data_IF_000464950826
#
_entry.id   IF_000464950826
#
_cell.length_a   1.000
_cell.length_b   1.000
_cell.length_c   1.000
_cell.angle_alpha   90.00
_cell.angle_beta   90.00
_cell.angle_gamma   90.00
#
_symmetry.space_group_name_H-M   'P 1'
#
loop_
_entity.id
_entity.type
_entity.pdbx_description
1 polymer ?
#
# COMPACT_ATOMS: atom_id res chain seq x y z
N UNK A 1 24.65 15.62 1.35
CA UNK A 1 23.31 16.33 1.66
C UNK A 1 22.35 15.17 1.85
N UNK A 2 21.50 15.65 2.74
CA UNK A 2 20.38 15.07 2.60
C UNK A 2 19.03 14.63 1.58
N UNK A 3 19.19 13.77 1.69
CA UNK A 3 18.07 13.59 0.32
C UNK A 3 16.56 14.31 -0.35
N UNK A 4 16.59 15.08 -1.23
CA UNK A 4 15.40 16.01 -1.23
C UNK A 4 14.43 15.34 -1.16
N UNK A 5 14.44 13.97 -1.07
CA UNK A 5 12.82 13.26 -0.92
C UNK A 5 13.52 11.73 -0.11
N UNK A 6 13.21 12.06 1.00
CA UNK A 6 14.39 11.30 1.97
C UNK A 6 13.05 9.85 1.62
N UNK A 7 11.82 9.81 1.75
CA UNK A 7 11.27 8.92 1.60
C UNK A 7 11.61 7.38 0.68
N UNK A 8 13.11 7.95 -0.52
CA UNK A 8 13.46 7.36 -1.76
C UNK A 8 14.59 6.20 -0.68
N UNK A 9 15.06 6.59 1.09
CA UNK A 9 15.59 5.92 1.49
C UNK A 9 15.23 4.85 2.41
N UNK A 10 13.22 4.95 2.80
CA UNK A 10 13.07 4.00 3.31
C UNK A 10 13.24 2.05 2.84
N UNK A 11 13.36 1.72 3.93
CA UNK A 11 13.09 0.09 3.59
C UNK A 11 12.68 -0.58 4.48
N UNK A 12 11.72 -1.57 4.39
CA UNK A 12 10.95 -2.75 5.26
C UNK A 12 11.48 -4.21 4.20
N UNK A 13 11.98 -4.87 5.38
CA UNK A 13 12.36 -6.70 5.07
C UNK A 13 11.08 -7.20 5.55
N UNK A 14 10.89 -8.31 4.84
CA UNK A 14 9.89 -9.61 5.44
C UNK A 14 10.54 -10.75 4.78
N UNK A 15 10.91 -11.30 5.88
CA UNK A 15 11.81 -12.46 5.29
C UNK A 15 13.10 -12.13 3.98
N UNK A 16 12.81 -12.80 3.11
CA UNK A 16 13.58 -12.66 1.92
C UNK A 16 13.09 -11.61 0.92
N UNK A 17 12.10 -10.86 1.52
CA UNK A 17 11.43 -9.91 -0.01
C UNK A 17 11.82 -8.27 0.61
N UNK A 18 12.68 -7.36 0.20
CA UNK A 18 12.59 -6.26 0.18
C UNK A 18 11.58 -5.02 -0.25
N UNK A 19 10.79 -4.40 0.38
CA UNK A 19 9.89 -3.41 0.41
C UNK A 19 10.63 -1.76 0.28
N UNK A 20 10.47 -1.09 -1.35
CA UNK A 20 10.82 0.03 -0.88
C UNK A 20 10.47 0.55 -2.26
N UNK A 21 10.51 2.27 -2.29
CA UNK A 21 10.28 3.09 -3.53
C UNK A 21 11.15 2.53 -4.83
N UNK A 22 10.33 2.30 -6.10
CA UNK A 22 10.84 1.93 -7.41
C UNK A 22 12.02 3.49 -7.77
N UNK A 23 12.63 3.05 -8.98
CA UNK A 23 12.86 3.97 -9.27
C UNK A 23 12.05 4.10 -11.09
N UNK A 24 12.04 5.03 -11.92
CA UNK A 24 11.65 4.97 -12.92
C UNK A 24 10.90 4.07 -14.07
N UNK A 25 12.21 3.54 -13.68
CA UNK A 25 12.85 2.40 -15.01
C UNK A 25 11.81 1.03 -14.18
N UNK A 26 12.37 0.32 -12.79
CA UNK A 26 11.65 -0.21 -12.20
C UNK A 26 9.91 -0.21 -12.07
N UNK A 27 9.90 1.22 -12.39
CA UNK A 27 8.27 1.28 -12.13
C UNK A 27 7.62 1.13 -13.36
N UNK A 28 8.43 1.15 -14.88
CA UNK A 28 8.11 1.34 -15.43
C UNK A 28 7.90 -0.38 -16.16
N UNK A 29 9.49 -1.17 -15.50
CA UNK A 29 8.90 -2.72 -15.50
C UNK A 29 7.68 -3.64 -15.16
N UNK A 30 7.44 -2.91 -13.96
CA UNK A 30 6.36 -3.53 -13.22
C UNK A 30 4.86 -3.15 -13.83
N UNK A 31 4.73 -1.36 -13.98
CA UNK A 31 3.89 -1.09 -15.10
C UNK A 31 3.52 -2.01 -16.33
N UNK A 32 4.30 -2.18 -17.00
CA UNK A 32 4.34 -2.96 -18.39
C UNK A 32 3.73 -4.38 -17.97
N UNK A 33 4.14 -4.97 -16.81
CA UNK A 33 4.25 -6.28 -16.47
C UNK A 33 2.12 -6.95 -15.84
N UNK A 34 2.12 -5.57 -15.68
CA UNK A 34 0.80 -5.82 -14.49
C UNK A 34 -0.32 -4.98 -15.84
N UNK A 35 0.01 -4.14 -16.63
CA UNK A 35 -1.01 -4.06 -17.46
C UNK A 35 -1.36 -4.59 -18.22
N UNK A 36 -0.90 -5.73 -18.58
CA UNK A 36 -1.54 -6.83 -19.82
C UNK A 36 -3.05 -7.33 -19.09
N UNK A 37 -3.14 -6.95 -17.81
CA UNK A 37 -4.32 -7.76 -17.09
C UNK A 37 -5.21 -6.59 -16.56
N UNK A 38 -6.45 -6.84 -17.17
CA UNK A 38 -6.94 -5.69 -16.72
C UNK A 38 -7.58 -6.34 -15.38
N UNK A 39 -7.88 -5.43 -14.29
CA UNK A 39 -7.49 -5.52 -13.03
C UNK A 39 -8.99 -4.09 -12.37
N UNK A 40 -9.93 -4.22 -11.91
CA UNK A 40 -11.00 -3.60 -11.32
C UNK A 40 -10.64 -3.04 -9.65
N UNK A 41 -9.77 -4.42 -9.49
CA UNK A 41 -9.69 -3.81 -7.89
C UNK A 41 -7.91 -2.87 -7.61
N UNK A 42 -7.54 -2.13 -9.05
CA UNK A 42 -6.75 -1.10 -8.94
C UNK A 42 -7.10 -0.21 -10.02
N UNK A 43 -7.36 1.05 -9.40
CA UNK A 43 -7.96 1.97 -10.13
C UNK A 43 -7.34 2.71 -11.10
N UNK A 44 -6.07 2.65 -11.08
CA UNK A 44 -4.75 2.80 -12.50
C UNK A 44 -5.09 1.99 -13.63
N UNK A 45 -5.92 0.25 -13.50
CA UNK A 45 -6.05 -0.75 -14.24
C UNK A 45 -7.59 -0.67 -14.81
N UNK A 46 -8.41 0.02 -14.17
CA UNK A 46 -9.28 -0.41 -14.42
C UNK A 46 -10.59 -0.24 -15.41
N UNK A 47 -9.72 1.27 -16.34
CA UNK A 47 -10.64 1.43 -17.28
C UNK A 47 -10.83 0.55 -18.46
N UNK A 48 -11.73 -0.28 -18.69
CA UNK A 48 -12.31 -1.03 -19.75
C UNK A 48 -11.77 -0.69 -20.91
N UNK A 49 -11.86 0.31 -21.61
CA UNK A 49 -11.61 1.26 -22.88
C UNK A 49 -10.07 0.98 -23.08
N UNK A 50 -8.97 0.71 -21.89
CA UNK A 50 -8.09 1.32 -21.81
C UNK A 50 -7.04 -0.15 -22.37
N UNK A 51 -6.06 0.54 -23.89
CA UNK A 51 -4.79 -0.70 -24.32
C UNK A 51 -4.04 -0.76 -22.94
N UNK A 52 -3.33 -2.01 -22.85
CA UNK A 52 -2.14 -2.13 -21.90
C UNK A 52 -1.42 -1.23 -21.87
N UNK A 53 -1.12 -0.15 -23.17
CA UNK A 53 0.12 1.16 -23.15
C UNK A 53 -0.74 1.81 -22.70
N UNK A 54 -1.97 2.22 -22.29
CA UNK A 54 -2.73 2.97 -21.74
C UNK A 54 -2.61 3.15 -20.32
N UNK A 55 -2.94 1.87 -19.79
CA UNK A 55 -3.11 1.28 -18.42
C UNK A 55 -1.44 1.13 -18.11
N UNK A 56 -0.42 1.31 -18.53
CA UNK A 56 0.64 1.47 -18.23
C UNK A 56 1.01 3.21 -18.00
N UNK A 57 0.78 3.80 -18.62
CA UNK A 57 1.18 5.01 -18.68
C UNK A 57 0.02 5.26 -17.21
N UNK A 58 -1.22 5.44 -17.38
CA UNK A 58 -2.09 5.33 -15.86
C UNK A 58 -1.27 5.42 -14.56
N UNK A 59 -0.90 3.99 -14.80
CA UNK A 59 0.03 3.53 -13.20
C UNK A 59 1.02 4.25 -13.12
N UNK A 60 1.51 4.45 -13.93
CA UNK A 60 3.47 5.43 -13.75
C UNK A 60 2.24 6.97 -12.77
N UNK A 61 1.67 7.48 -14.04
CA UNK A 61 1.25 8.70 -13.51
C UNK A 61 0.20 8.72 -12.36
N UNK A 62 -0.38 7.83 -11.65
CA UNK A 62 -0.84 7.41 -10.55
C UNK A 62 0.08 7.65 -9.77
N UNK A 63 1.44 6.72 -9.45
CA UNK A 63 2.63 6.63 -8.92
C UNK A 63 2.96 8.02 -8.57
N UNK A 64 3.49 8.75 -9.57
CA UNK A 64 3.96 9.97 -9.83
C UNK A 64 3.20 11.05 -9.62
N UNK A 65 2.04 10.69 -9.15
CA UNK A 65 1.04 11.83 -8.74
C UNK A 65 1.12 11.63 -6.95
N UNK A 66 1.06 10.30 -6.61
CA UNK A 66 1.21 10.08 -5.33
C UNK A 66 2.08 10.83 -4.74
N UNK A 67 3.61 10.09 -5.36
CA UNK A 67 4.87 11.36 -4.82
C UNK A 67 4.66 12.76 -5.05
N UNK A 68 3.65 13.86 -5.97
CA UNK A 68 3.80 14.48 -6.31
C UNK A 68 3.00 15.81 -5.16
N UNK A 69 1.81 14.79 -5.16
CA UNK A 69 0.94 15.68 -3.96
C UNK A 69 1.00 15.65 -2.67
N UNK A 70 1.94 14.83 -1.89
CA UNK A 70 2.65 14.37 -1.09
C UNK A 70 2.17 15.79 0.10
N UNK A 71 1.50 15.67 1.18
CA UNK A 71 1.17 16.15 2.48
C UNK A 71 1.18 15.50 3.50
N UNK A 72 1.53 16.13 4.74
CA UNK A 72 1.00 15.36 6.23
C UNK A 72 -0.41 15.03 6.03
N UNK A 73 -1.00 15.77 5.99
CA UNK A 73 -2.40 15.68 6.09
C UNK A 73 -3.29 15.04 5.10
N UNK A 74 -2.77 14.62 3.57
CA UNK A 74 -2.70 13.65 2.44
C UNK A 74 -1.76 12.77 1.91
N UNK A 75 -1.61 11.54 2.03
CA UNK A 75 -0.47 10.99 1.66
C UNK A 75 -0.20 9.56 1.50
N UNK A 76 0.17 8.95 0.03
CA UNK A 76 0.01 7.45 -0.55
C UNK A 76 1.26 7.24 -0.41
N UNK A 77 1.85 6.28 0.22
CA UNK A 77 3.45 5.91 0.25
C UNK A 77 3.06 4.27 -0.67
N UNK A 78 3.82 4.46 -2.05
CA UNK A 78 3.81 3.36 -2.84
C UNK A 78 4.69 2.48 -2.96
N UNK A 79 5.13 1.50 -2.03
CA UNK A 79 6.29 0.37 -1.98
C UNK A 79 6.19 -0.41 -2.67
N UNK A 80 7.08 -1.01 -3.63
CA UNK A 80 7.87 -2.70 -4.34
C UNK A 80 7.98 -3.26 -3.33
N UNK A 81 7.37 -4.44 -3.36
CA UNK A 81 8.48 -5.73 -3.18
C UNK A 81 9.27 -6.18 -4.19
N UNK A 82 10.58 -6.20 -3.85
CA UNK A 82 11.66 -6.74 -4.72
C UNK A 82 12.13 -8.74 -4.48
N UNK A 83 12.40 -8.77 -5.68
CA UNK A 83 13.13 -10.23 -5.51
C UNK A 83 13.91 -10.42 -6.40
N UNK A 84 15.37 -10.71 -6.11
CA UNK A 84 16.59 -10.64 -7.04
C UNK A 84 16.41 -9.31 -8.24
N UNK A 85 16.08 -8.31 -7.50
CA UNK A 85 16.89 -6.87 -8.05
C UNK A 85 15.22 -6.44 -9.24
N UNK A 86 14.28 -7.08 -8.94
CA UNK A 86 12.81 -7.47 -9.78
C UNK A 86 11.89 -6.90 -8.68
N UNK A 87 11.04 -5.78 -9.34
CA UNK A 87 9.52 -5.79 -8.12
C UNK A 87 8.50 -6.70 -9.09
N UNK A 88 8.09 -6.94 -8.19
CA UNK A 88 6.89 -8.46 -7.75
C UNK A 88 5.81 -7.94 -7.39
N UNK A 89 5.51 -6.68 -6.64
CA UNK A 89 4.54 -6.69 -6.13
C UNK A 89 4.25 -5.14 -5.66
N UNK A 90 3.45 -4.36 -6.10
CA UNK A 90 3.35 -2.85 -5.30
C UNK A 90 2.45 -2.90 -3.66
N UNK A 91 2.62 -2.34 -2.79
CA UNK A 91 1.66 -1.96 -1.95
C UNK A 91 1.55 -0.72 -1.50
N UNK A 92 0.50 -0.40 -1.72
CA UNK A 92 0.21 1.06 -1.03
C UNK A 92 -0.82 0.92 0.34
N UNK A 93 0.29 1.86 0.92
CA UNK A 93 -0.37 2.76 2.54
C UNK A 93 -0.30 4.31 2.26
N UNK A 94 -2.03 4.25 2.89
CA UNK A 94 -1.93 5.85 2.82
C UNK A 94 -3.09 6.08 3.97
N UNK A 95 -2.76 7.66 4.31
CA UNK A 95 -3.19 8.46 5.41
C UNK A 95 -3.99 9.13 4.65
N UNK A 96 -4.97 10.18 5.20
CA UNK A 96 -6.08 11.06 4.97
C UNK A 96 -6.06 11.48 6.54
N UNK A 97 -5.69 12.77 6.76
CA UNK A 97 -5.89 13.27 8.44
C UNK A 97 -5.12 12.29 8.95
N UNK A 98 -4.04 11.75 8.99
CA UNK A 98 -3.78 10.74 9.69
C UNK A 98 -3.57 11.33 11.07
N UNK A 99 -2.87 12.41 11.18
CA UNK A 99 -2.63 12.76 12.67
C UNK A 99 -3.56 12.88 13.49
N UNK A 100 -5.09 12.93 12.82
CA UNK A 100 -6.02 12.99 13.66
C UNK A 100 -6.48 11.45 14.08
N UNK A 101 -6.59 11.14 12.72
CA UNK A 101 -7.39 9.83 12.46
C UNK A 101 -6.59 8.24 13.06
N UNK A 102 -5.49 8.60 13.17
CA UNK A 102 -4.39 7.60 13.10
C UNK A 102 -5.07 5.96 12.36
N UNK A 103 -5.62 6.38 11.22
CA UNK A 103 -6.05 5.44 10.69
C UNK A 103 -5.21 4.99 8.88
N UNK A 104 -4.94 4.07 8.60
CA UNK A 104 -4.35 3.99 7.34
C UNK A 104 -5.53 3.18 6.26
N UNK A 105 -4.89 3.10 4.80
CA UNK A 105 -6.08 2.69 4.37
C UNK A 105 -4.70 1.61 3.33
N UNK A 106 -4.54 0.63 3.20
CA UNK A 106 -4.31 -0.66 2.19
C UNK A 106 -4.39 -0.72 0.57
N UNK A 107 -3.94 -0.56 0.01
CA UNK A 107 -4.24 -1.77 -1.38
C UNK A 107 -2.71 -2.04 -2.10
N UNK A 108 -2.99 -3.34 -2.97
CA UNK A 108 -2.18 -4.13 -3.40
C UNK A 108 -2.18 -4.97 -4.65
N UNK A 109 -1.03 -4.96 -5.42
CA UNK A 109 -1.06 -5.82 -6.74
C UNK A 109 0.00 -6.47 -6.90
N UNK A 110 0.04 -7.41 -7.54
CA UNK A 110 1.01 -8.54 -7.29
C UNK A 110 1.21 -8.73 -8.90
N UNK A 111 2.21 -9.09 -9.35
CA UNK A 111 2.68 -9.64 -10.59
C UNK A 111 2.00 -11.12 -11.06
N UNK A 112 1.37 -11.26 -12.23
CA UNK A 112 0.38 -12.35 -12.62
C UNK A 112 1.38 -13.64 -11.71
N UNK A 113 2.56 -13.67 -12.69
CA UNK A 113 3.73 -14.80 -12.68
C UNK A 113 4.08 -14.99 -11.30
N UNK A 114 3.43 -13.83 -10.31
CA UNK A 114 4.42 -14.13 -8.50
C UNK A 114 2.93 -14.26 -7.54
N UNK A 115 1.53 -14.18 -7.99
CA UNK A 115 0.50 -14.72 -7.33
C UNK A 115 0.91 -16.39 -6.40
N UNK A 116 0.41 -16.67 -5.62
CA UNK A 116 0.53 -17.46 -4.90
C UNK A 116 1.57 -18.36 -3.63
N UNK A 117 2.64 -16.80 -4.53
CA UNK A 117 3.99 -17.62 -3.63
C UNK A 117 4.24 -16.58 -2.32
N UNK A 118 3.02 -15.90 -1.73
CA UNK A 118 3.20 -15.65 -0.48
C UNK A 118 3.46 -13.97 -0.61
N UNK A 119 4.16 -13.38 -1.43
CA UNK A 119 4.06 -11.73 -1.58
C UNK A 119 3.26 -11.09 -1.34
N UNK A 120 1.56 -10.94 -1.28
CA UNK A 120 0.76 -10.48 -1.29
C UNK A 120 1.01 -9.91 0.58
N UNK A 121 0.94 -11.11 1.47
CA UNK A 121 0.89 -11.24 2.77
C UNK A 121 2.40 -10.94 3.10
N UNK A 122 3.64 -10.88 2.71
CA UNK A 122 4.64 -10.11 3.27
C UNK A 122 4.58 -8.80 2.72
N UNK A 123 4.07 -8.63 1.83
CA UNK A 123 3.99 -6.97 1.42
C UNK A 123 2.80 -6.01 2.39
N UNK A 124 1.69 -6.97 3.16
CA UNK A 124 1.05 -6.49 3.76
C UNK A 124 1.34 -6.55 5.21
N UNK A 125 2.24 -7.46 5.35
CA UNK A 125 2.73 -7.20 7.35
C UNK A 125 3.58 -6.20 6.94
N UNK A 126 4.15 -5.96 5.82
CA UNK A 126 5.76 -4.83 6.29
C UNK A 126 4.78 -3.54 6.44
N UNK A 127 3.53 -3.08 5.68
CA UNK A 127 2.79 -2.06 5.75
C UNK A 127 2.01 -1.88 6.73
N UNK A 128 1.61 -3.16 7.60
CA UNK A 128 1.09 -3.00 8.88
C UNK A 128 2.04 -2.78 9.84
N UNK A 129 2.95 -3.54 9.69
CA UNK A 129 4.19 -2.97 10.90
C UNK A 129 4.58 -1.69 10.66
N UNK A 130 5.02 -1.19 9.81
CA UNK A 130 4.86 0.50 9.70
C UNK A 130 3.70 1.38 9.92
N UNK A 131 2.74 1.35 9.47
CA UNK A 131 1.61 1.75 10.45
C UNK A 131 1.40 1.82 11.55
N UNK A 132 1.53 0.39 12.08
CA UNK A 132 1.18 0.36 13.87
C UNK A 132 2.40 0.26 14.76
N UNK A 133 3.55 0.20 13.91
CA UNK A 133 4.43 0.10 15.31
C UNK A 133 5.91 1.49 14.56
N UNK A 134 5.50 1.50 13.32
CA UNK A 134 6.58 2.82 13.01
C UNK A 134 5.67 4.57 12.92
N UNK A 135 4.37 4.08 12.33
CA UNK A 135 3.70 5.49 12.11
C UNK A 135 3.01 5.96 13.44
N UNK A 136 2.44 4.73 14.26
CA UNK A 136 1.78 5.24 15.57
C UNK A 136 -0.08 5.04 14.95
N UNK A 137 -0.58 4.15 13.89
CA UNK A 137 -1.41 4.02 13.66
C UNK A 137 -2.07 3.33 14.76
N UNK A 138 -3.98 3.26 15.18
CA UNK A 138 -4.60 3.16 15.76
C UNK A 138 -4.98 1.94 14.80
N UNK A 139 -6.08 2.23 13.79
CA UNK A 139 -6.33 1.36 12.63
C UNK A 139 -6.02 1.32 11.42
N UNK A 140 -5.81 -0.08 10.58
CA UNK A 140 -6.33 -0.11 9.15
C UNK A 140 -6.78 -0.41 8.63
N UNK A 141 -7.42 -0.21 7.23
CA UNK A 141 -8.38 -0.41 6.55
C UNK A 141 -8.13 -1.24 5.17
N UNK A 142 -8.74 -2.42 4.81
CA UNK A 142 -8.79 -2.44 3.45
C UNK A 142 -9.74 -2.63 2.71
N UNK A 143 -9.90 -2.86 1.33
CA UNK A 143 -11.42 -2.70 0.21
C UNK A 143 -10.86 -4.25 -0.42
N UNK A 144 -12.03 -5.07 -0.55
CA UNK A 144 -11.92 -5.76 -1.71
C UNK A 144 -13.34 -5.76 -2.16
N UNK A 145 -13.19 -5.54 -3.73
CA UNK A 145 -13.99 -5.71 -5.20
C UNK A 145 -14.32 -7.23 -4.34
N UNK A 146 -16.14 -7.09 -4.76
CA UNK A 146 -16.71 -8.52 -4.65
C UNK A 146 -16.02 -9.43 -5.74
N UNK A 147 -15.43 -11.12 -4.94
CA UNK A 147 -14.75 -11.82 -5.89
C UNK A 147 -13.28 -11.46 -5.75
N UNK A 148 -12.58 -10.68 -5.16
CA UNK A 148 -11.20 -10.89 -4.82
C UNK A 148 -10.87 -11.87 -4.29
N UNK A 149 -10.80 -13.14 -4.41
CA UNK A 149 -9.96 -14.09 -2.99
C UNK A 149 -8.80 -13.67 -2.72
N UNK A 150 -7.86 -13.59 -3.43
CA UNK A 150 -6.82 -12.83 -3.22
C UNK A 150 -6.75 -12.14 -1.86
N UNK A 151 -7.08 -10.61 -1.96
CA UNK A 151 -7.42 -10.12 -0.95
C UNK A 151 -8.03 -10.53 0.34
N UNK A 152 -8.93 -11.44 0.35
CA UNK A 152 -9.83 -12.11 1.25
C UNK A 152 -8.30 -13.14 2.09
N UNK A 153 -7.43 -13.76 1.44
CA UNK A 153 -7.32 -14.40 1.72
C UNK A 153 -6.05 -13.84 2.70
N UNK A 154 -5.94 -12.73 2.11
CA UNK A 154 -5.01 -11.79 3.62
C UNK A 154 -5.34 -11.08 4.51
N UNK A 155 -6.79 -10.61 3.99
CA UNK A 155 -7.53 -10.02 5.33
C UNK A 155 -7.73 -11.37 6.48
N UNK A 156 -7.97 -12.45 5.75
CA UNK A 156 -8.46 -13.51 6.87
C UNK A 156 -7.22 -14.21 7.89
N UNK A 157 -5.63 -13.67 7.19
CA UNK A 157 -4.99 -14.03 7.96
C UNK A 157 -4.22 -13.32 9.10
N UNK A 158 -4.71 -11.68 9.13
CA UNK A 158 -4.44 -10.54 10.07
C UNK A 158 -5.51 -11.08 10.83
N UNK A 159 -6.57 -11.47 10.89
CA UNK A 159 -7.47 -11.29 11.84
C UNK A 159 -8.43 -9.62 11.47
N UNK A 160 -8.85 -9.16 10.41
CA UNK A 160 -9.34 -8.56 10.22
C UNK A 160 -10.91 -8.71 10.13
N UNK A 161 -11.34 -7.42 10.69
CA UNK A 161 -12.90 -7.86 10.58
C UNK A 161 -13.73 -6.70 9.53
N UNK A 162 -14.88 -7.48 9.34
CA UNK A 162 -15.62 -6.98 8.47
C UNK A 162 -16.24 -5.24 8.53
N UNK A 163 -16.31 -4.63 7.98
CA UNK A 163 -16.19 -2.83 8.22
C UNK A 163 -17.42 -2.48 7.16
N UNK A 164 -18.56 -3.38 6.65
CA UNK A 164 -19.47 -2.68 5.77
C UNK A 164 -19.20 -2.85 4.55
N UNK A 165 -19.61 -2.50 3.41
CA UNK A 165 -19.69 -1.86 1.92
C UNK A 165 -19.91 -0.40 1.99
N UNK A 166 -18.71 -0.61 0.66
CA UNK A 166 -18.46 0.79 0.10
C UNK A 166 -18.97 0.95 -1.27
N UNK A 167 -19.80 2.12 -1.77
CA UNK A 167 -20.14 2.38 -2.68
C UNK A 167 -19.09 2.75 -3.77
N UNK A 168 -18.45 2.95 -4.87
CA UNK A 168 -17.32 3.80 -5.25
C UNK A 168 -17.95 3.80 -6.94
N UNK A 169 -17.80 4.94 -7.77
CA UNK A 169 -17.76 5.08 -9.36
C UNK A 169 -17.12 5.18 -9.66
N UNK A 170 -16.48 4.56 -10.78
CA UNK A 170 -14.99 3.52 -11.67
C UNK A 170 -15.79 3.98 -12.90
N UNK A 171 -14.93 4.81 -13.68
CA UNK A 171 -15.04 4.96 -15.39
C UNK A 171 -16.99 4.65 -15.42
N UNK A 172 -17.92 5.08 -14.82
CA UNK A 172 -19.11 5.16 -15.38
C UNK A 172 -20.12 4.21 -14.76
N UNK A 173 -19.43 3.07 -14.08
CA UNK A 173 -20.30 2.22 -13.56
C UNK A 173 -19.93 2.17 -11.93
N UNK A 174 -20.82 1.30 -11.04
CA UNK A 174 -21.11 1.70 -9.71
C UNK A 174 -20.41 0.23 -8.98
N UNK A 175 -19.15 0.15 -8.48
CA UNK A 175 -18.39 -1.12 -7.53
C UNK A 175 -19.16 -1.24 -6.48
N UNK A 176 -18.96 -2.43 -5.79
CA UNK A 176 -19.11 -2.63 -4.28
C UNK A 176 -17.91 -3.13 -3.67
N UNK A 177 -17.32 -2.57 -2.74
CA UNK A 177 -16.23 -3.20 -2.10
C UNK A 177 -16.60 -3.15 -0.59
N UNK A 178 -16.55 -4.47 -0.12
CA UNK A 178 -16.24 -4.97 0.95
C UNK A 178 -15.48 -4.50 2.13
N UNK A 179 -15.77 -4.00 2.83
CA UNK A 179 -14.44 -2.66 3.57
C UNK A 179 -14.17 -3.69 4.92
N UNK A 180 -12.99 -3.83 5.16
CA UNK A 180 -12.17 -4.72 6.47
C UNK A 180 -11.50 -3.68 7.21
N UNK A 181 -11.39 -3.85 8.66
CA UNK A 181 -10.30 -3.58 9.48
C UNK A 181 -9.84 -4.18 10.11
N UNK A 182 -8.60 -3.26 10.82
CA UNK A 182 -7.71 -4.23 11.62
C UNK A 182 -7.10 -2.84 12.58
N UNK A 183 -7.18 -3.46 14.18
CA UNK A 183 -6.74 -2.88 15.04
C UNK A 183 -5.19 -2.58 15.41
N UNK A 184 -4.65 -2.02 16.15
CA UNK A 184 -3.36 -2.22 16.37
C UNK A 184 -3.27 -3.59 17.21
N UNK A 185 -4.50 -3.47 18.43
CA UNK A 185 -4.09 -4.45 19.50
C UNK A 185 -3.96 -5.36 18.67
N UNK A 186 -5.65 -6.03 17.98
CA UNK A 186 -5.65 -6.98 16.81
C UNK A 186 -4.27 -7.65 16.28
N UNK A 187 -3.30 -6.41 15.34
CA UNK A 187 -2.02 -6.51 14.89
C UNK A 187 -1.14 -7.31 16.09
N UNK A 188 -0.89 -6.57 17.02
CA UNK A 188 -0.19 -6.84 18.15
C UNK A 188 -0.23 -8.42 18.92
N UNK A 189 -1.31 -8.67 18.94
CA UNK A 189 -1.94 -10.53 19.56
C UNK A 189 -1.80 -11.35 18.61
N UNK A 190 -1.28 -10.80 17.06
CA UNK A 190 -1.64 -12.00 16.60
C UNK A 190 -0.28 -12.89 16.01
N UNK A 191 -0.32 -13.87 16.56
CA UNK A 191 0.84 -15.39 16.70
C UNK A 191 1.34 -15.04 15.16
N UNK A 192 0.74 -15.02 14.05
CA UNK A 192 1.12 -14.90 12.86
C UNK A 192 1.95 -14.06 12.42
N UNK A 193 2.58 -13.05 13.25
CA UNK A 193 2.70 -11.59 12.79
C UNK A 193 4.48 -12.11 12.21
N UNK A 194 4.94 -11.79 11.24
CA UNK A 194 6.11 -11.72 10.61
C UNK A 194 7.35 -11.00 11.21
N UNK A 195 8.65 -11.27 11.69
CA UNK A 195 9.62 -10.14 11.79
C UNK A 195 9.42 -9.28 10.43
N UNK A 196 9.50 -8.06 10.60
CA UNK A 196 9.79 -6.94 10.20
C UNK A 196 10.81 -6.28 10.51
N UNK A 197 11.44 -5.81 9.78
CA UNK A 197 12.78 -4.55 10.29
C UNK A 197 11.86 -3.10 9.37
N UNK A 198 12.34 -2.25 9.91
CA UNK A 198 12.13 -0.77 9.00
C UNK A 198 13.49 0.14 9.34
N UNK A 199 14.00 0.34 8.12
CA UNK A 199 15.24 1.24 8.07
C UNK A 199 14.72 2.94 7.42
N UNK A 200 15.22 3.94 7.71
CA UNK A 200 15.21 5.04 6.98
C UNK A 200 13.94 5.74 7.52
N UNK A 201 13.34 5.50 8.55
CA UNK A 201 12.28 6.09 8.81
C UNK A 201 12.08 7.25 9.92
N UNK A 202 13.67 7.28 10.52
CA UNK A 202 14.01 8.26 11.52
C UNK A 202 14.24 9.33 10.88
N UNK A 203 13.60 10.50 11.31
CA UNK A 203 13.28 12.11 10.91
C UNK A 203 12.53 12.27 9.45
N UNK A 204 11.29 10.74 9.63
CA UNK A 204 10.67 10.88 9.02
C UNK A 204 8.73 11.78 9.47
N UNK A 205 9.11 11.64 10.45
CA UNK A 205 7.86 11.66 11.31
C UNK A 205 6.49 13.02 10.81
N UNK A 206 7.64 14.30 10.33
CA UNK A 206 6.81 15.35 10.08
C UNK A 206 5.99 15.27 8.36
N UNK A 207 6.99 14.29 7.30
CA UNK A 207 6.36 13.82 6.52
C UNK A 207 4.78 13.50 6.42
N UNK A 208 4.62 12.43 7.74
CA UNK A 208 3.57 11.77 8.23
C UNK A 208 2.21 12.27 8.84
N UNK A 209 2.72 13.60 9.50
CA UNK A 209 1.56 14.39 10.16
C UNK A 209 1.80 14.02 11.46
N UNK A 210 2.67 13.08 12.14
CA UNK A 210 3.19 12.77 13.27
C UNK A 210 4.13 13.36 13.92
N UNK A 211 4.92 14.64 13.72
CA UNK A 211 6.31 14.84 13.92
C UNK A 211 5.78 15.87 14.90
N UNK A 212 4.84 16.65 15.47
CA UNK A 212 4.33 18.01 16.66
C UNK A 212 3.48 17.49 17.60
N UNK A 213 3.72 17.00 18.66
CA UNK A 213 2.59 17.17 19.75
C UNK A 213 3.30 17.74 21.23
N UNK A 214 3.83 18.89 20.98
CA UNK A 214 4.57 19.67 22.03
C UNK A 214 3.95 21.24 21.74
N UNK A 215 3.15 21.27 20.59
CA UNK A 215 2.44 22.75 20.42
C UNK A 215 0.88 22.71 20.89
N UNK A 216 0.52 21.61 21.53
CA UNK A 216 -0.99 21.84 21.83
C UNK A 216 -0.98 21.67 23.31
N UNK A 217 -0.72 22.90 24.08
CA UNK A 217 -0.69 23.10 25.34
C UNK A 217 -1.69 24.20 26.11
#
# INVERSE_FOLDING_TARGET
MPSPWPLADLRITVGKWELRLPDDRELGEFALTVADEYNISVPAMANPKDTPAERTRRFMQDHWRTRAEWQPESWALDLFAFEDGRPIGQQRLRGDQFALLREVVTGSVVRPDRRGAGVGTAMRAAVLHLAFEGLGAEFAQSGAVADNAASLTVTSKYSYEPNGIRRAALFGSVLEVNMFRLSAAQWRSSESRPVVEVTGLDGLESLFGTGDREAAS
#
